data_IF_090008321970
#
_entry.id   IF_090008321970
#
_cell.length_a   1.000
_cell.length_b   1.000
_cell.length_c   1.000
_cell.angle_alpha   90.00
_cell.angle_beta   90.00
_cell.angle_gamma   90.00
#
_symmetry.space_group_name_H-M   'P 1'
#
loop_
_entity.id
_entity.type
_entity.pdbx_description
1 polymer ?
#
# COMPACT_ATOMS: atom_id res chain seq x y z
N UNK A 1 -13.39 0.30 -5.26
CA UNK A 1 -12.21 1.36 -5.54
C UNK A 1 -12.25 2.48 -4.91
N UNK A 2 -13.27 3.14 -5.32
CA UNK A 2 -12.94 4.79 -4.05
C UNK A 2 -12.27 4.73 -2.74
N UNK A 3 -13.09 3.66 -2.13
CA UNK A 3 -12.79 3.50 -0.85
C UNK A 3 -11.40 2.86 -0.63
N UNK A 4 -10.52 2.10 -1.41
CA UNK A 4 -9.08 1.65 -1.46
C UNK A 4 -8.54 3.19 -1.62
N UNK A 5 -8.97 3.91 -2.42
CA UNK A 5 -8.04 5.30 -2.65
C UNK A 5 -7.95 6.07 -1.53
N UNK A 6 -9.35 5.95 -0.73
CA UNK A 6 -9.70 6.97 0.66
C UNK A 6 -8.77 6.50 1.68
N UNK A 7 -8.51 5.05 1.78
CA UNK A 7 -8.13 4.32 2.85
C UNK A 7 -6.45 4.27 2.76
N UNK A 8 -6.13 4.26 1.22
CA UNK A 8 -4.86 4.84 0.83
C UNK A 8 -3.87 6.03 1.36
N UNK A 9 -5.01 7.29 1.31
CA UNK A 9 -4.80 8.35 1.37
C UNK A 9 -4.45 8.18 3.13
N UNK A 10 -5.59 8.12 3.67
CA UNK A 10 -5.45 8.11 4.93
C UNK A 10 -4.16 7.24 5.60
N UNK A 11 -4.13 6.11 5.11
CA UNK A 11 -2.31 5.72 5.44
C UNK A 11 -1.63 6.69 5.36
N UNK A 12 -1.57 6.98 3.64
CA UNK A 12 -0.52 8.01 3.81
C UNK A 12 0.32 9.30 4.73
N UNK A 13 -0.98 10.05 5.08
CA UNK A 13 -1.14 10.45 5.60
C UNK A 13 -0.76 10.47 7.31
N UNK A 14 -1.24 9.28 7.97
CA UNK A 14 -0.38 8.40 8.79
C UNK A 14 0.62 8.09 9.29
N UNK A 15 1.15 7.53 7.73
CA UNK A 15 2.63 6.84 7.23
C UNK A 15 3.22 8.14 7.59
N UNK A 16 3.06 9.62 7.33
CA UNK A 16 3.87 10.89 7.07
C UNK A 16 3.81 11.49 9.22
N UNK A 17 3.08 11.02 9.40
CA UNK A 17 3.05 11.60 10.91
C UNK A 17 4.21 10.40 11.33
N UNK A 18 4.40 9.14 11.42
CA UNK A 18 4.53 8.12 12.07
C UNK A 18 6.43 8.80 11.43
N UNK A 19 6.52 8.60 10.15
CA UNK A 19 7.67 9.25 9.83
C UNK A 19 8.36 10.24 10.04
N UNK A 20 7.56 11.46 10.79
CA UNK A 20 8.03 12.78 11.80
C UNK A 20 9.10 12.02 13.01
N UNK A 21 8.64 10.92 13.68
CA UNK A 21 9.72 10.21 14.40
C UNK A 21 10.89 9.51 13.83
N UNK A 22 10.85 8.69 12.80
CA UNK A 22 11.86 8.23 12.05
C UNK A 22 13.49 8.08 12.29
N UNK A 23 13.76 9.86 12.54
CA UNK A 23 15.37 9.77 12.38
C UNK A 23 15.25 9.50 14.11
N UNK A 24 13.92 9.68 15.36
CA UNK A 24 14.43 9.19 16.21
C UNK A 24 15.14 7.98 16.51
N UNK A 25 13.81 7.29 16.20
CA UNK A 25 13.73 5.62 16.20
C UNK A 25 15.28 4.89 15.46
N UNK A 26 15.74 5.75 14.24
CA UNK A 26 16.99 5.25 13.63
C UNK A 26 18.11 5.41 14.58
N UNK A 27 18.37 6.31 15.60
CA UNK A 27 19.24 6.72 16.04
C UNK A 27 19.09 5.92 17.65
N UNK A 28 17.58 5.86 17.94
CA UNK A 28 17.86 4.41 19.15
C UNK A 28 18.25 3.29 18.29
N UNK A 29 17.88 2.73 17.62
CA UNK A 29 18.40 1.79 16.61
C UNK A 29 19.68 1.43 16.73
N UNK A 30 20.24 2.55 16.05
CA UNK A 30 21.36 2.40 15.83
C UNK A 30 22.56 2.54 17.46
N UNK A 31 22.01 3.15 18.23
CA UNK A 31 22.85 3.38 19.34
C UNK A 31 22.67 1.91 19.89
N UNK A 32 21.92 1.11 19.82
CA UNK A 32 21.61 -0.63 20.12
C UNK A 32 22.39 -0.92 19.31
N UNK A 33 23.23 -1.24 18.34
CA UNK A 33 24.47 -1.60 17.21
C UNK A 33 25.27 -1.96 18.16
N UNK A 34 26.27 -3.23 17.42
CA UNK A 34 27.52 -2.71 17.80
C UNK A 34 28.44 -1.91 17.52
N UNK A 35 29.45 -1.16 18.27
CA UNK A 35 29.85 -0.02 17.35
C UNK A 35 30.69 0.06 15.71
N UNK A 36 31.36 -0.86 15.88
CA UNK A 36 31.89 -1.79 14.46
C UNK A 36 30.86 -1.51 13.23
N UNK A 37 29.11 -1.07 13.74
CA UNK A 37 28.08 -1.60 12.72
C UNK A 37 27.27 -0.18 12.97
N UNK A 38 27.63 0.99 13.87
CA UNK A 38 27.07 1.87 13.74
C UNK A 38 27.06 2.71 12.49
N UNK A 39 26.09 3.18 11.77
CA UNK A 39 26.14 4.38 10.80
C UNK A 39 26.38 6.32 11.85
N UNK A 40 27.22 6.64 11.21
CA UNK A 40 27.54 7.89 11.14
C UNK A 40 25.74 8.82 10.86
N UNK A 41 26.07 9.99 11.23
CA UNK A 41 24.80 11.09 11.25
C UNK A 41 24.32 11.64 10.24
N UNK A 42 25.60 11.34 9.08
CA UNK A 42 24.92 11.70 8.08
C UNK A 42 23.96 10.48 7.22
N UNK A 43 24.54 9.14 7.11
CA UNK A 43 24.43 8.50 6.84
C UNK A 43 22.44 7.82 7.51
N UNK A 44 22.39 8.45 8.68
CA UNK A 44 21.24 8.09 9.39
C UNK A 44 20.36 9.39 9.22
N UNK A 45 20.78 10.35 8.44
CA UNK A 45 19.95 11.39 7.78
C UNK A 45 19.72 11.11 6.56
N UNK A 46 20.40 10.16 5.74
CA UNK A 46 20.18 9.86 4.38
C UNK A 46 18.72 8.88 4.50
N UNK A 47 19.09 7.46 5.16
CA UNK A 47 18.17 6.94 5.24
C UNK A 47 17.25 7.69 5.64
N UNK A 48 16.92 8.42 6.97
CA UNK A 48 15.64 8.62 7.23
C UNK A 48 15.31 9.53 5.80
N UNK A 49 15.82 10.13 4.84
CA UNK A 49 15.39 10.90 3.89
C UNK A 49 14.49 10.06 2.89
N UNK A 50 15.35 8.82 2.54
CA UNK A 50 15.13 7.79 1.66
C UNK A 50 13.58 7.36 1.77
N UNK A 51 13.76 7.30 3.34
CA UNK A 51 12.32 6.08 4.06
C UNK A 51 11.35 7.15 3.78
N UNK A 52 11.63 8.51 4.36
CA UNK A 52 10.24 9.29 3.34
C UNK A 52 10.05 9.77 2.49
N UNK A 53 10.99 9.49 1.69
CA UNK A 53 10.89 10.06 0.16
C UNK A 53 9.99 8.58 -0.91
N UNK A 54 10.54 7.60 -0.27
CA UNK A 54 9.93 6.33 -0.46
C UNK A 54 8.70 6.03 -0.32
N UNK A 55 7.94 6.43 1.07
CA UNK A 55 6.88 6.29 1.75
C UNK A 55 5.64 7.12 0.88
N UNK A 56 6.08 8.79 0.34
CA UNK A 56 5.72 9.35 -0.51
C UNK A 56 5.00 9.41 -1.74
N UNK A 57 6.42 8.54 -2.34
CA UNK A 57 6.24 8.13 -4.13
C UNK A 57 5.61 6.86 -4.09
N UNK A 58 5.62 5.78 -3.11
CA UNK A 58 4.83 4.54 -3.34
C UNK A 58 3.39 4.89 -2.67
N UNK A 59 3.18 6.01 -1.81
CA UNK A 59 1.67 6.33 -1.32
C UNK A 59 0.93 6.91 -2.57
N UNK A 60 1.62 7.65 -3.02
CA UNK A 60 1.34 8.42 -4.14
C UNK A 60 0.69 7.26 -5.63
N UNK A 61 1.61 6.58 -5.89
CA UNK A 61 1.53 5.43 -6.74
C UNK A 61 0.34 4.50 -6.33
N UNK A 62 0.45 4.34 -5.23
CA UNK A 62 -1.11 3.45 -4.78
C UNK A 62 -2.25 3.99 -4.83
N UNK A 63 -2.33 5.54 -4.65
CA UNK A 63 -3.82 6.06 -4.85
C UNK A 63 -3.84 7.11 -6.37
N UNK A 64 -2.84 6.82 -6.92
CA UNK A 64 -3.10 6.70 -8.63
C UNK A 64 -3.52 5.22 -9.39
N UNK A 65 -2.67 4.35 -8.89
CA UNK A 65 -3.89 2.98 -9.17
C UNK A 65 -4.93 2.65 -8.97
N UNK A 66 -5.28 3.15 -7.47
CA UNK A 66 -7.03 2.82 -7.19
C UNK A 66 -7.89 3.67 -7.62
N UNK A 67 -7.60 5.34 -8.50
CA UNK A 67 -8.28 5.78 -9.17
C UNK A 67 -8.21 5.48 -10.52
N UNK A 68 -7.22 5.24 -11.00
CA UNK A 68 -6.96 4.67 -12.54
C UNK A 68 -7.75 3.67 -12.75
N UNK A 69 -7.92 2.26 -11.65
CA UNK A 69 -8.34 1.43 -11.85
C UNK A 69 -9.93 1.24 -11.61
N UNK A 70 -10.49 2.08 -10.69
CA UNK A 70 -11.46 2.54 -10.67
C UNK A 70 -12.45 3.29 -11.88
N UNK A 71 -11.74 4.29 -12.59
CA UNK A 71 -11.45 5.06 -14.01
C UNK A 71 -12.04 3.55 -14.98
N UNK A 72 -10.81 2.89 -15.11
CA UNK A 72 -10.64 1.93 -16.00
C UNK A 72 -11.88 0.41 -15.97
N UNK A 73 -12.63 0.65 -14.28
CA UNK A 73 -13.72 -0.43 -14.52
C UNK A 73 -14.87 0.09 -14.80
N UNK A 74 -15.04 1.68 -14.52
CA UNK A 74 -16.16 1.99 -14.72
C UNK A 74 -16.82 2.46 -15.99
N UNK A 75 -15.24 2.29 -16.65
CA UNK A 75 -15.26 2.44 -18.23
C UNK A 75 -15.77 1.28 -18.99
N UNK A 76 -15.72 0.60 -18.06
CA UNK A 76 -16.65 -0.91 -18.58
C UNK A 76 -15.03 -1.70 -18.87
N UNK A 77 -13.79 -1.65 -19.30
CA UNK A 77 -12.96 -2.50 -19.80
C UNK A 77 -12.69 -3.78 -18.99
N UNK A 78 -12.72 -4.77 -19.79
CA UNK A 78 -12.66 -6.08 -19.24
C UNK A 78 -11.46 -6.36 -18.63
N UNK A 79 -10.35 -5.97 -19.56
CA UNK A 79 -8.88 -6.05 -18.84
C UNK A 79 -8.82 -5.57 -17.86
N UNK A 80 -9.32 -4.71 -17.37
CA UNK A 80 -8.99 -3.89 -15.49
C UNK A 80 -9.19 -4.83 -14.80
N UNK A 81 -9.91 -5.81 -15.02
CA UNK A 81 -10.15 -6.95 -14.00
C UNK A 81 -9.50 -8.01 -13.73
N UNK A 82 -8.39 -8.34 -15.04
CA UNK A 82 -7.61 -9.29 -14.93
C UNK A 82 -6.06 -8.44 -14.08
N UNK A 83 -5.75 -7.16 -14.42
CA UNK A 83 -4.96 -6.14 -13.91
C UNK A 83 -5.30 -5.73 -12.45
N UNK A 84 -6.36 -5.81 -12.12
CA UNK A 84 -6.89 -5.58 -10.99
C UNK A 84 -6.47 -6.87 -10.15
N UNK A 85 -6.58 -7.79 -10.56
CA UNK A 85 -6.26 -9.24 -10.04
C UNK A 85 -4.71 -9.35 -9.71
N UNK A 86 -3.81 -9.03 -11.09
CA UNK A 86 -2.50 -9.46 -10.73
C UNK A 86 -2.02 -8.14 -9.77
N UNK A 87 -2.21 -6.88 -9.61
CA UNK A 87 -2.12 -6.26 -8.88
C UNK A 87 -2.45 -6.52 -7.31
N UNK A 88 -3.28 -7.02 -7.23
CA UNK A 88 -3.74 -7.07 -5.69
C UNK A 88 -2.70 -8.85 -5.44
N UNK A 89 -2.64 -9.62 -6.20
CA UNK A 89 -1.57 -10.76 -6.05
C UNK A 89 -0.26 -10.08 -5.98
N UNK A 90 0.29 -9.40 -6.57
CA UNK A 90 1.44 -8.75 -6.32
C UNK A 90 0.97 -8.15 -4.51
N UNK A 91 0.07 -7.17 -4.40
CA UNK A 91 0.56 -6.86 -2.78
C UNK A 91 -0.14 -7.77 -2.03
N UNK A 92 -0.64 -8.51 -2.16
CA UNK A 92 -0.63 -9.95 -1.13
C UNK A 92 0.23 -10.26 -0.89
N UNK A 93 1.06 -10.93 -1.61
CA UNK A 93 2.97 -11.51 -1.36
C UNK A 93 3.43 -10.89 -0.67
N UNK A 94 3.77 -9.45 -1.29
CA UNK A 94 4.38 -8.12 -0.53
C UNK A 94 4.11 -7.94 0.72
N UNK A 95 2.82 -8.11 1.67
CA UNK A 95 2.15 -7.88 2.49
C UNK A 95 2.78 -9.16 3.32
N UNK A 96 2.69 -10.52 2.57
CA UNK A 96 3.06 -11.29 3.04
C UNK A 96 4.56 -11.24 4.00
N UNK A 97 5.24 -11.32 2.85
CA UNK A 97 6.81 -10.77 3.11
C UNK A 97 6.46 -9.82 4.54
N UNK A 98 6.00 -8.92 4.04
CA UNK A 98 6.44 -7.79 5.26
C UNK A 98 6.02 -8.17 6.85
N UNK A 99 5.32 -9.13 6.73
CA UNK A 99 4.54 -9.32 7.92
C UNK A 99 5.31 -10.18 8.67
N UNK A 100 5.96 -11.10 7.71
CA UNK A 100 7.26 -11.86 7.94
C UNK A 100 8.35 -11.59 8.59
N UNK A 101 8.80 -10.00 8.50
CA UNK A 101 9.80 -9.38 8.86
C UNK A 101 9.72 -8.54 10.24
N UNK A 102 8.19 -8.47 10.59
CA UNK A 102 8.23 -7.08 11.97
C UNK A 102 7.87 -8.25 13.29
N UNK A 103 9.44 -7.75 13.63
CA UNK A 103 8.90 -8.43 15.28
C UNK A 103 9.22 -6.77 16.08
N UNK A 104 8.42 -7.02 16.85
CA UNK A 104 7.74 -6.35 17.78
C UNK A 104 7.91 -4.61 18.08
N UNK A 105 6.70 -3.90 18.53
CA UNK A 105 6.22 -2.38 19.13
C UNK A 105 4.86 -2.29 18.68
N UNK A 106 4.32 -1.76 19.65
CA UNK A 106 2.46 -1.29 19.41
C UNK A 106 2.82 -0.93 18.28
N UNK A 107 3.27 0.07 17.59
CA UNK A 107 3.60 0.75 16.34
C UNK A 107 3.27 -0.09 15.32
N UNK A 108 3.82 -1.28 15.25
CA UNK A 108 3.81 -2.46 14.56
C UNK A 108 2.08 -3.12 14.40
N UNK A 109 1.27 -3.10 15.38
CA UNK A 109 -0.18 -3.77 15.44
C UNK A 109 -0.61 -2.64 15.09
N UNK A 110 -0.99 -1.47 14.84
CA UNK A 110 -1.37 -0.25 14.28
C UNK A 110 -1.42 -0.03 13.20
N UNK A 111 0.18 -0.32 12.35
CA UNK A 111 0.29 -0.17 10.80
C UNK A 111 -0.04 -1.71 10.39
N UNK A 112 -0.06 -3.03 10.91
CA UNK A 112 -0.51 -4.02 10.54
C UNK A 112 -2.19 -4.00 10.17
N UNK A 113 -2.92 -3.32 11.10
CA UNK A 113 -4.46 -3.95 11.16
C UNK A 113 -4.75 -2.78 9.90
N UNK A 114 -4.16 -1.50 9.86
CA UNK A 114 -4.40 -1.14 8.77
C UNK A 114 -4.35 -1.64 7.15
N UNK A 115 -2.75 -2.13 7.06
CA UNK A 115 -2.33 -3.00 6.30
C UNK A 115 -3.31 -4.17 5.79
N UNK A 116 -3.73 -4.45 7.17
CA UNK A 116 -4.81 -5.60 6.90
C UNK A 116 -6.43 -5.16 6.25
N UNK A 117 -6.61 -4.15 7.17
CA UNK A 117 -8.17 -3.33 6.42
C UNK A 117 -7.64 -3.03 4.87
N UNK A 118 -6.50 -2.94 4.52
CA UNK A 118 -6.81 -2.39 3.24
C UNK A 118 -6.95 -3.76 2.23
N UNK A 119 -6.02 -4.57 2.78
CA UNK A 119 -5.95 -5.95 1.97
C UNK A 119 -7.55 -6.40 1.71
N UNK A 120 -8.40 -6.18 2.86
CA UNK A 120 -9.82 -6.90 2.52
C UNK A 120 -10.71 -6.12 1.97
N UNK A 121 -10.32 -4.86 1.55
CA UNK A 121 -10.80 -4.11 1.27
C UNK A 121 -10.57 -4.32 -0.71
N UNK A 122 -9.48 -4.74 -1.21
CA UNK A 122 -9.04 -4.91 -2.22
C UNK A 122 -9.59 -6.50 -2.39
N UNK A 123 -10.11 -7.36 -1.72
CA UNK A 123 -10.59 -8.89 -1.90
C UNK A 123 -11.63 -8.35 -2.03
N UNK A 124 -12.58 -7.51 -1.05
CA UNK A 124 -14.16 -7.27 -1.25
C UNK A 124 -14.14 -7.01 -3.19
N UNK A 125 -13.32 -5.63 -3.59
CA UNK A 125 -13.20 -4.61 -4.52
C UNK A 125 -13.21 -6.36 -5.69
N UNK A 126 -11.97 -6.78 -5.35
CA UNK A 126 -12.21 -7.90 -6.29
C UNK A 126 -13.14 -8.99 -6.59
N UNK A 127 -13.61 -9.33 -5.29
CA UNK A 127 -15.02 -10.49 -5.13
C UNK A 127 -16.44 -9.68 -6.14
N UNK A 128 -16.31 -8.11 -5.79
CA UNK A 128 -17.40 -7.56 -6.29
C UNK A 128 -17.38 -7.40 -8.03
N UNK A 129 -15.86 -7.49 -8.42
CA UNK A 129 -15.37 -7.52 -9.89
C UNK A 129 -16.01 -8.90 -10.77
N UNK A 130 -15.86 -9.70 -10.21
CA UNK A 130 -15.83 -10.82 -10.64
C UNK A 130 -17.18 -11.47 -10.05
N UNK A 131 -18.57 -11.12 -9.76
CA UNK A 131 -19.94 -11.08 -9.94
C UNK A 131 -20.34 -11.57 -11.00
N UNK A 132 -21.58 -12.01 -11.27
CA UNK A 132 -21.80 -12.60 -12.52
C UNK A 132 -22.83 -10.60 -13.19
N UNK A 133 -23.19 -10.48 -11.98
CA UNK A 133 -23.80 -8.87 -12.54
C UNK A 133 -22.90 -7.82 -13.12
N UNK A 134 -21.49 -7.86 -12.44
CA UNK A 134 -20.43 -7.24 -13.34
C UNK A 134 -19.86 -8.08 -14.44
N UNK A 135 -20.16 -8.96 -14.62
CA UNK A 135 -19.72 -9.76 -15.58
C UNK A 135 -21.02 -9.14 -17.05
N UNK A 136 -22.16 -9.39 -16.46
CA UNK A 136 -23.09 -8.56 -17.54
C UNK A 136 -22.95 -7.19 -17.83
N UNK A 137 -23.01 -6.13 -16.95
CA UNK A 137 -22.44 -4.65 -17.26
C UNK A 137 -21.26 -4.69 -18.28
N UNK A 138 -20.35 -5.62 -18.01
CA UNK A 138 -18.95 -5.21 -19.22
C UNK A 138 -19.01 -5.76 -20.51
N UNK A 139 -19.97 -6.90 -20.45
CA UNK A 139 -20.73 -7.48 -21.81
C UNK A 139 -21.06 -6.43 -23.05
N UNK A 140 -21.86 -5.71 -21.82
CA UNK A 140 -23.25 -4.75 -22.66
C UNK A 140 -22.30 -3.84 -22.75
N UNK A 141 -21.68 -3.04 -22.28
CA UNK A 141 -19.82 -2.15 -22.49
C UNK A 141 -19.88 -2.28 -23.63
N UNK A 142 -19.28 -3.70 -23.67
CA UNK A 142 -18.30 -3.93 -24.65
C UNK A 142 -19.44 -4.56 -26.40
N UNK A 143 -20.69 -4.73 -26.10
CA UNK A 143 -21.54 -4.41 -27.39
C UNK A 143 -21.57 -3.08 -27.90
N UNK A 144 -21.70 -2.16 -26.89
CA UNK A 144 -22.19 -0.97 -27.44
C UNK A 144 -21.40 0.10 -27.89
N UNK A 145 -19.97 -0.23 -28.20
CA UNK A 145 -18.61 0.11 -28.66
C UNK A 145 -18.65 -0.09 -30.30
#
# INVERSE_FOLDING_TARGET
MLAGAAVSTVYLVFALIITASIKTDLVRWNATEPKAKQLTASQLNSLATYYIASTIIVGLIAIGLWLWMAKMNTAGRSWARIVSSVLFALWSYYTYVSIGQTHGAATLIISTVIVLVTWLIGLASLFLLWRPVSTAFYKAKAQAR
#
